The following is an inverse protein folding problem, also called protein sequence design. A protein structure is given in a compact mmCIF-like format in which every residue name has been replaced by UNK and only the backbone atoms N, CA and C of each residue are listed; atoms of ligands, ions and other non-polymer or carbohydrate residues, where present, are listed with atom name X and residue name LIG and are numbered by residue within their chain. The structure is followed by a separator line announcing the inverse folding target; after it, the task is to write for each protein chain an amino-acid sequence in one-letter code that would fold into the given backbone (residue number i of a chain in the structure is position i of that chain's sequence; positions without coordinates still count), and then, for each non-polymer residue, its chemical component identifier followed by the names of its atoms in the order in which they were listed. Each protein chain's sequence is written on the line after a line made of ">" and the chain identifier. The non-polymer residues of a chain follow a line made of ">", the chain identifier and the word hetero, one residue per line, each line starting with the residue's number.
data_IF_387092550037
#
_entry.id   IF_387092550037
#
_cell.length_a   1.000
_cell.length_b   1.000
_cell.length_c   1.000
_cell.angle_alpha   90.00
_cell.angle_beta   90.00
_cell.angle_gamma   90.00
#
_symmetry.space_group_name_H-M   'P 1'
#
loop_
_entity.id
_entity.type
_entity.pdbx_description
1 polymer ?
#
# COMPACT_ATOMS: atom_id res chain seq x y z
N UNK A 1 -14.55 12.46 12.81
CA UNK A 1 -13.26 11.63 11.77
C UNK A 1 -12.58 10.83 11.45
N UNK A 2 -12.52 9.38 11.35
CA UNK A 2 -11.88 8.55 11.80
C UNK A 2 -13.43 7.05 12.45
N UNK A 3 -14.32 7.44 12.09
CA UNK A 3 -15.22 6.58 12.79
C UNK A 3 -15.57 4.93 11.72
N UNK A 4 -15.17 3.94 12.42
CA UNK A 4 -15.61 2.44 11.60
C UNK A 4 -16.89 2.17 12.05
N UNK A 5 -17.70 2.96 12.61
CA UNK A 5 -18.70 1.94 13.08
C UNK A 5 -19.42 0.70 12.32
N UNK A 6 -18.77 -0.64 13.19
CA UNK A 6 -19.47 -1.70 12.92
C UNK A 6 -20.42 -1.94 12.03
N UNK A 7 -20.97 -2.46 10.73
CA UNK A 7 -22.17 -2.47 10.18
C UNK A 7 -22.36 -1.18 9.20
N UNK A 8 -21.52 -0.11 9.39
CA UNK A 8 -21.95 1.12 8.86
C UNK A 8 -20.89 0.49 7.10
N UNK A 9 -21.44 0.86 6.10
CA UNK A 9 -20.20 1.15 4.79
C UNK A 9 -19.77 2.41 4.44
N UNK A 10 -20.18 3.20 4.86
CA UNK A 10 -19.92 4.61 4.18
C UNK A 10 -18.01 4.54 4.52
N UNK A 11 -16.93 4.73 4.08
CA UNK A 11 -16.23 4.56 4.08
C UNK A 11 -15.17 3.73 3.64
N UNK A 12 -15.93 2.53 3.67
CA UNK A 12 -15.33 1.11 3.39
C UNK A 12 -15.67 0.60 1.88
N UNK A 13 -14.42 -0.31 2.02
CA UNK A 13 -14.20 -0.89 0.42
C UNK A 13 -13.53 -2.53 0.88
N UNK A 14 -13.33 -3.35 -0.22
CA UNK A 14 -12.92 -4.32 -0.12
C UNK A 14 -11.55 -4.24 -0.30
N UNK A 15 -10.60 -5.58 0.49
CA UNK A 15 -9.33 -5.53 0.29
C UNK A 15 -8.94 -5.71 -1.08
N UNK A 16 -9.77 -6.58 -1.83
CA UNK A 16 -9.92 -6.97 -3.42
C UNK A 16 -9.68 -5.61 -4.05
N UNK A 17 -10.89 -5.05 -3.57
CA UNK A 17 -11.04 -3.55 -4.61
C UNK A 17 -9.82 -2.43 -4.46
N UNK A 18 -9.35 -2.12 -3.62
CA UNK A 18 -8.69 -1.15 -2.86
C UNK A 18 -7.08 -1.95 -3.95
N UNK A 19 -6.96 -3.35 -3.75
CA UNK A 19 -5.52 -3.98 -4.45
C UNK A 19 -5.69 -3.63 -5.67
N UNK A 20 -7.01 -3.75 -6.47
CA UNK A 20 -7.25 -3.39 -7.84
C UNK A 20 -7.04 -2.43 -8.65
N UNK A 21 -7.74 -1.42 -7.84
CA UNK A 21 -8.03 0.26 -7.98
C UNK A 21 -6.34 0.89 -7.85
N UNK A 22 -5.54 0.39 -6.55
CA UNK A 22 -4.26 1.08 -6.64
C UNK A 22 -3.31 0.39 -7.71
N UNK A 23 -3.50 -0.84 -7.58
CA UNK A 23 -2.41 -1.28 -8.91
C UNK A 23 -2.90 -0.78 -10.10
N UNK A 24 -4.21 -0.66 -10.47
CA UNK A 24 -4.70 -0.01 -11.69
C UNK A 24 -3.85 1.97 -12.07
N UNK A 25 -3.88 2.52 -10.94
CA UNK A 25 -2.90 3.73 -10.88
C UNK A 25 -1.28 3.72 -10.83
N UNK A 26 -0.65 3.09 -10.26
CA UNK A 26 0.41 2.82 -10.17
C UNK A 26 1.40 2.13 -11.22
N UNK A 27 0.93 1.12 -11.09
CA UNK A 27 1.56 -0.23 -12.43
C UNK A 27 1.11 -0.29 -13.67
N UNK A 28 -0.41 -0.51 -13.99
CA UNK A 28 -1.46 -0.03 -15.06
C UNK A 28 -1.14 0.95 -15.80
N UNK A 29 -1.85 1.41 -17.10
CA UNK A 29 -2.25 1.91 -18.05
C UNK A 29 -3.49 2.75 -17.14
N UNK A 30 -4.28 2.82 -16.44
CA UNK A 30 -5.03 4.04 -15.61
C UNK A 30 -4.61 5.65 -16.19
N UNK A 31 -3.07 5.69 -15.46
CA UNK A 31 -2.79 6.92 -15.94
C UNK A 31 -1.37 7.27 -16.79
N UNK A 32 -1.25 8.00 -17.54
CA UNK A 32 -0.05 8.60 -18.28
C UNK A 32 1.51 8.23 -17.64
N UNK A 33 1.95 7.55 -18.23
CA UNK A 33 3.13 6.87 -17.47
C UNK A 33 3.71 7.97 -16.22
N UNK A 34 4.02 9.61 -17.29
CA UNK A 34 4.15 10.57 -16.01
C UNK A 34 3.88 10.92 -14.75
N UNK A 35 2.60 10.64 -15.14
CA UNK A 35 1.06 10.56 -13.63
C UNK A 35 1.56 9.71 -12.51
N UNK A 36 1.98 8.33 -13.58
CA UNK A 36 1.65 6.96 -12.20
C UNK A 36 2.99 7.68 -11.35
N UNK A 37 4.29 8.14 -11.99
CA UNK A 37 5.28 8.40 -10.75
C UNK A 37 5.40 9.03 -9.41
N UNK A 38 4.17 9.99 -9.57
CA UNK A 38 3.76 10.87 -8.60
C UNK A 38 3.02 10.21 -7.34
N UNK A 39 2.20 9.04 -7.62
CA UNK A 39 1.46 7.96 -6.53
C UNK A 39 2.70 7.92 -6.07
N UNK A 40 3.47 7.20 -6.85
CA UNK A 40 4.44 5.67 -6.56
C UNK A 40 5.23 6.66 -6.03
N UNK A 41 5.79 7.99 -6.10
CA UNK A 41 6.65 8.55 -5.48
C UNK A 41 6.27 9.07 -3.76
N UNK A 42 4.98 9.52 -4.25
CA UNK A 42 4.40 9.81 -2.63
C UNK A 42 4.43 8.40 -1.81
N UNK A 43 3.98 7.17 -1.92
CA UNK A 43 4.23 6.05 -1.18
C UNK A 43 5.64 5.37 -0.39
N UNK A 44 6.80 5.95 -1.53
CA UNK A 44 7.94 5.46 -1.30
C UNK A 44 8.36 6.18 0.10
N UNK A 45 8.90 5.47 1.03
CA UNK A 45 9.39 5.42 2.04
C UNK A 45 8.45 6.36 3.33
N UNK A 46 7.05 5.76 2.85
CA UNK A 46 6.32 6.01 4.30
C UNK A 46 6.36 5.62 5.46
N UNK A 47 6.79 6.19 6.59
CA UNK A 47 7.45 5.87 7.67
C UNK A 47 6.10 5.21 8.84
N UNK A 48 4.99 5.29 7.98
CA UNK A 48 3.60 4.75 9.25
C UNK A 48 3.95 3.28 8.78
N UNK A 49 4.48 2.99 7.67
CA UNK A 49 4.37 1.20 7.50
C UNK A 49 5.72 0.61 8.16
N UNK A 50 6.46 1.28 8.71
CA UNK A 50 7.56 0.15 9.26
C UNK A 50 7.64 -0.51 10.21
N UNK A 51 6.10 -0.53 11.14
CA UNK A 51 6.00 -1.61 11.91
C UNK A 51 5.09 -2.79 10.57
N UNK A 52 4.63 -2.69 9.81
CA UNK A 52 3.44 -3.42 9.06
C UNK A 52 4.33 -3.90 7.74
N UNK A 53 4.03 -3.71 6.44
CA UNK A 53 4.38 -4.45 5.54
C UNK A 53 6.10 -4.43 5.43
N UNK A 54 6.42 -3.23 5.96
CA UNK A 54 8.40 -3.18 5.93
C UNK A 54 8.94 -4.46 6.65
N UNK A 55 8.21 -4.48 7.60
CA UNK A 55 8.55 -5.55 8.85
C UNK A 55 8.53 -6.84 8.23
N UNK A 56 8.02 -7.24 7.24
CA UNK A 56 8.12 -8.48 6.24
C UNK A 56 8.77 -8.95 4.99
N UNK A 57 9.78 -7.62 4.72
CA UNK A 57 10.51 -7.71 3.69
C UNK A 57 11.54 -7.72 4.06
N UNK A 58 13.10 -7.84 3.28
CA UNK A 58 13.85 -7.99 3.27
C UNK A 58 14.34 -6.53 3.73
N UNK A 59 15.80 -6.42 4.08
CA UNK A 59 15.97 -4.95 4.82
C UNK A 59 16.33 -3.79 3.29
N UNK A 60 17.26 -4.37 2.50
CA UNK A 60 17.60 -4.11 1.27
C UNK A 60 16.40 -3.58 0.28
N UNK A 61 14.79 -3.85 0.57
CA UNK A 61 14.45 -4.04 -0.43
C UNK A 61 13.54 -2.32 -0.15
N UNK A 62 13.21 -1.46 -1.26
CA UNK A 62 12.59 0.02 -0.93
C UNK A 62 10.97 -1.06 -1.31
N UNK A 63 10.32 -0.50 -0.53
CA UNK A 63 8.55 -0.39 -0.50
C UNK A 63 8.21 0.75 -0.74
N UNK A 64 7.03 0.66 -1.45
CA UNK A 64 5.68 1.92 -1.68
C UNK A 64 4.57 1.70 -1.35
N UNK A 65 4.34 1.95 0.36
CA UNK A 65 3.35 1.05 1.11
C UNK A 65 2.00 2.76 1.21
N UNK A 66 1.04 2.79 1.41
CA UNK A 66 -0.19 3.32 1.97
C UNK A 66 -0.75 2.77 3.32
N UNK A 67 -0.34 3.09 4.57
CA UNK A 67 -0.96 2.88 5.82
C UNK A 67 -2.11 3.51 5.82
N UNK A 68 -3.16 3.18 7.01
CA UNK A 68 -4.53 3.40 7.55
C UNK A 68 -4.68 3.17 8.84
N UNK A 69 -5.67 3.93 9.25
CA UNK A 69 -5.69 3.63 11.05
C UNK A 69 -7.07 4.23 11.45
N UNK A 70 -8.12 2.87 11.69
CA UNK A 70 -9.56 3.68 11.78
C UNK A 70 -9.44 2.68 13.37
N UNK A 71 -10.61 3.88 13.92
CA UNK A 71 -11.33 3.04 15.26
C UNK A 71 -11.80 1.58 15.09
N UNK A 72 -12.46 1.34 16.29
CA UNK A 72 -12.10 -0.35 16.53
C UNK A 72 -11.23 -1.72 15.81
N UNK A 73 -9.63 -1.18 16.15
CA UNK A 73 -9.14 -1.96 15.82
C UNK A 73 -8.64 -2.06 14.08
N UNK A 74 -8.92 -0.95 13.58
CA UNK A 74 -9.11 -1.50 11.83
C UNK A 74 -7.97 -0.39 11.68
N UNK A 75 -6.55 -0.91 11.42
CA UNK A 75 -5.21 -0.77 10.71
C UNK A 75 -5.12 -1.49 9.35
N UNK A 76 -4.74 -1.22 8.60
CA UNK A 76 -4.87 -1.86 6.87
C UNK A 76 -3.55 -0.89 6.35
N UNK A 77 -3.01 -1.83 5.53
CA UNK A 77 -1.50 -1.37 4.63
C UNK A 77 -1.54 -2.06 3.43
N UNK A 78 -1.47 -1.41 2.52
CA UNK A 78 -1.96 -1.78 0.75
C UNK A 78 -0.02 -1.41 0.23
N UNK A 79 -0.01 -2.22 -0.85
CA UNK A 79 1.64 -2.55 -1.08
C UNK A 79 1.46 -2.77 -2.72
N UNK A 80 1.09 -1.77 -3.46
CA UNK A 80 1.47 -2.31 -4.86
C UNK A 80 2.57 -2.81 -5.71
N UNK A 81 4.06 -2.35 -5.18
CA UNK A 81 5.45 -2.43 -5.68
C UNK A 81 6.17 -2.70 -4.71
N UNK A 82 7.29 -3.57 -4.72
CA UNK A 82 8.59 -2.83 -3.54
C UNK A 82 9.76 -3.41 -4.97
N UNK A 83 10.73 -2.99 -4.72
CA UNK A 83 11.86 -3.25 -5.75
C UNK A 83 13.23 -3.53 -4.93
N UNK A 84 14.01 -4.39 -5.08
CA UNK A 84 15.37 -4.68 -4.65
C UNK A 84 16.33 -3.82 -5.49
N UNK A 85 17.63 -3.04 -5.11
CA UNK A 85 18.44 -2.20 -5.49
C UNK A 85 19.71 -3.31 -5.54
N UNK A 86 20.28 -3.72 -6.52
CA UNK A 86 21.62 -4.12 -6.80
C UNK A 86 22.41 -2.87 -7.87
N UNK A 87 23.70 -2.51 -7.33
CA UNK A 87 24.73 -1.90 -7.99
C UNK A 87 23.71 -0.74 -9.06
N UNK A 88 23.06 0.25 -8.59
CA UNK A 88 22.70 1.43 -9.63
C UNK A 88 21.79 0.65 -10.70
N UNK A 89 21.40 -0.29 -10.41
CA UNK A 89 19.87 -0.87 -10.87
C UNK A 89 19.20 -1.19 -10.40
N UNK A 90 17.72 -0.93 -10.53
CA UNK A 90 15.93 -1.52 -9.83
C UNK A 90 15.89 -2.24 -10.80
N UNK A 91 15.23 -3.31 -9.53
CA UNK A 91 14.16 -4.39 -10.47
C UNK A 91 13.44 -4.07 -9.70
N UNK A 92 11.97 -3.85 -10.08
CA UNK A 92 10.57 -3.55 -9.54
C UNK A 92 9.91 -4.54 -10.19
N UNK A 93 9.49 -5.25 -8.58
CA UNK A 93 8.46 -6.32 -8.76
C UNK A 93 6.74 -5.95 -8.23
N UNK A 94 5.98 -6.61 -8.56
CA UNK A 94 4.21 -6.17 -7.90
C UNK A 94 3.85 -6.95 -7.29
N UNK A 95 3.00 -6.57 -6.23
CA UNK A 95 2.21 -7.46 -5.28
C UNK A 95 0.92 -7.22 -5.09
N UNK A 96 -0.13 -7.56 -4.83
CA UNK A 96 -1.11 -7.91 -4.98
C UNK A 96 -1.93 -8.20 -3.61
N UNK A 97 -0.83 -7.80 -2.36
CA UNK A 97 -1.68 -8.20 -1.22
C UNK A 97 -1.78 -6.67 -0.40
N UNK A 98 -2.73 -7.36 0.83
CA UNK A 98 -3.00 -6.10 1.61
C UNK A 98 -3.11 -6.98 3.31
N UNK A 99 -2.50 -6.39 3.84
CA UNK A 99 -2.24 -6.50 4.79
C UNK A 99 -3.44 -5.83 6.06
N UNK A 100 -4.08 -6.63 6.47
CA UNK A 100 -5.13 -6.23 7.52
C UNK A 100 -4.60 -6.82 8.84
N UNK A 101 -4.38 -6.31 10.20
CA UNK A 101 -4.26 -6.96 11.45
C UNK A 101 -5.15 -6.50 12.15
N UNK A 102 -6.32 -7.04 12.35
CA UNK A 102 -7.37 -6.48 13.46
C UNK A 102 -6.79 -7.26 15.04
N UNK A 103 -6.46 -6.07 15.64
CA UNK A 103 -6.33 -6.87 17.11
C UNK A 103 -7.69 -6.24 17.73
N UNK A 104 -8.65 -7.31 18.52
CA UNK A 104 -9.87 -7.17 18.99
C UNK A 104 -9.08 -6.88 20.39
#
# INVERSE_FOLDING_TARGET
>A
MNEAIPGDICDTSTAKTLATNLKAFTVRDALQTDKRKIPTDWMRGNATGDELIHAGVPKDWEVDDKSGAGSYGTPNDILPSFSHRIENQRTDYHCNSVQSRCYI
#
